data_IF_880946956288
#
_entry.id   IF_880946956288
#
_cell.length_a   1.000
_cell.length_b   1.000
_cell.length_c   1.000
_cell.angle_alpha   90.00
_cell.angle_beta   90.00
_cell.angle_gamma   90.00
#
_symmetry.space_group_name_H-M   'P 1'
#
loop_
_entity.id
_entity.type
_entity.pdbx_description
1 polymer ?
#
# COMPACT_ATOMS: atom_id res chain seq x y z
N UNK A 1 11.30 -21.68 -29.32
CA UNK A 1 11.44 -20.60 -30.10
C UNK A 1 10.07 -20.35 -30.71
N UNK A 2 8.72 -20.20 -30.48
CA UNK A 2 7.37 -19.95 -31.01
C UNK A 2 7.69 -18.52 -31.38
N UNK A 3 6.93 -17.74 -32.41
CA UNK A 3 6.37 -16.62 -32.64
C UNK A 3 5.35 -16.37 -31.76
N UNK A 4 5.18 -15.18 -31.40
CA UNK A 4 4.01 -15.03 -30.89
C UNK A 4 3.45 -12.99 -30.45
N UNK A 5 2.85 -12.80 -30.17
CA UNK A 5 1.72 -11.87 -30.14
C UNK A 5 1.16 -11.33 -28.80
N UNK A 6 1.62 -10.26 -28.16
CA UNK A 6 1.26 -9.42 -27.20
C UNK A 6 0.23 -8.57 -27.56
N UNK A 7 -0.56 -8.85 -26.40
CA UNK A 7 -1.81 -7.90 -26.68
C UNK A 7 -1.99 -7.10 -25.24
N UNK A 8 -3.32 -6.28 -25.06
CA UNK A 8 -3.51 -5.96 -24.01
C UNK A 8 -4.75 -5.01 -24.74
N UNK A 9 -6.12 -4.81 -23.98
CA UNK A 9 -7.03 -4.56 -24.73
C UNK A 9 -7.69 -3.13 -25.18
N UNK A 10 -6.72 -2.30 -24.95
CA UNK A 10 -6.35 -0.79 -25.34
C UNK A 10 -5.08 -0.64 -26.07
N UNK A 11 -4.24 -1.67 -25.92
CA UNK A 11 -2.98 -1.13 -26.60
C UNK A 11 -2.30 -1.75 -27.68
N UNK A 12 -1.44 -1.29 -28.33
CA UNK A 12 -0.79 -1.98 -29.68
C UNK A 12 -0.48 -3.51 -29.80
N UNK A 13 -0.24 -3.65 -30.66
CA UNK A 13 -0.07 -5.11 -30.97
C UNK A 13 1.42 -5.05 -31.17
N UNK A 14 2.10 -5.95 -30.40
CA UNK A 14 3.33 -6.35 -30.91
C UNK A 14 3.64 -7.99 -30.69
N UNK A 15 4.96 -8.13 -31.23
CA UNK A 15 5.51 -9.52 -31.42
C UNK A 15 6.19 -9.69 -30.81
N UNK A 16 6.82 -10.97 -30.23
CA UNK A 16 8.11 -11.56 -29.66
C UNK A 16 8.18 -13.27 -29.71
N UNK A 17 8.96 -13.33 -29.51
CA UNK A 17 9.82 -14.83 -29.69
C UNK A 17 9.77 -15.46 -28.36
N UNK A 18 9.09 -16.70 -28.16
CA UNK A 18 9.79 -17.41 -26.77
C UNK A 18 10.69 -17.97 -26.91
N UNK A 19 11.82 -17.71 -25.87
CA UNK A 19 13.07 -18.48 -26.24
C UNK A 19 13.34 -19.99 -25.80
N UNK A 20 12.47 -19.51 -24.23
CA UNK A 20 12.57 -20.85 -23.39
C UNK A 20 11.11 -21.06 -22.66
N UNK A 21 10.26 -21.90 -22.55
CA UNK A 21 9.43 -22.63 -21.45
C UNK A 21 9.71 -23.29 -20.14
N UNK A 22 9.16 -23.19 -19.06
CA UNK A 22 9.28 -23.82 -17.98
C UNK A 22 8.13 -23.89 -17.13
N UNK A 23 8.06 -25.13 -16.79
CA UNK A 23 6.58 -25.56 -15.90
C UNK A 23 7.38 -25.97 -14.28
N UNK A 24 6.55 -25.88 -13.20
CA UNK A 24 7.03 -26.04 -12.21
C UNK A 24 6.16 -27.64 -12.07
N UNK A 25 7.16 -27.99 -10.88
CA UNK A 25 7.00 -29.73 -10.19
C UNK A 25 7.58 -29.17 -8.76
N UNK A 26 6.86 -28.61 -8.30
CA UNK A 26 6.83 -28.24 -6.72
C UNK A 26 7.50 -27.08 -7.20
N UNK A 27 8.63 -26.38 -6.27
CA UNK A 27 9.53 -25.68 -6.48
C UNK A 27 10.51 -25.73 -7.18
N UNK A 28 10.81 -26.81 -8.56
CA UNK A 28 11.61 -26.79 -8.96
C UNK A 28 11.18 -26.21 -10.55
N UNK A 29 11.95 -25.23 -11.10
CA UNK A 29 11.59 -25.39 -12.88
C UNK A 29 12.13 -26.27 -13.79
N UNK A 30 11.34 -26.64 -14.20
CA UNK A 30 11.67 -27.67 -15.87
C UNK A 30 11.85 -27.27 -16.82
N UNK A 31 12.39 -27.69 -18.06
CA UNK A 31 12.63 -26.85 -18.95
C UNK A 31 11.27 -27.64 -19.82
N UNK A 32 10.38 -27.42 -20.48
CA UNK A 32 9.32 -27.78 -21.02
C UNK A 32 9.18 -27.55 -22.37
N UNK A 33 9.23 -28.70 -23.55
CA UNK A 33 8.66 -28.48 -25.01
C UNK A 33 7.26 -27.85 -25.37
N UNK A 34 6.33 -28.47 -24.37
CA UNK A 34 5.18 -28.15 -24.47
C UNK A 34 4.02 -27.49 -22.84
N UNK A 35 3.17 -26.89 -23.10
CA UNK A 35 2.50 -27.06 -21.80
C UNK A 35 1.07 -27.06 -22.73
N UNK A 36 -0.09 -27.10 -21.13
CA UNK A 36 -1.61 -27.27 -21.76
C UNK A 36 -2.27 -26.18 -20.81
N UNK A 37 -3.52 -26.16 -21.62
CA UNK A 37 -4.36 -25.17 -20.95
C UNK A 37 -4.68 -25.44 -19.46
N UNK A 38 -4.60 -24.57 -18.28
CA UNK A 38 -4.66 -24.63 -17.28
C UNK A 38 -3.03 -24.78 -16.72
N UNK A 39 -2.73 -25.14 -17.17
CA UNK A 39 -0.60 -25.21 -16.68
C UNK A 39 -0.18 -23.38 -16.49
N UNK A 40 0.50 -23.02 -15.00
CA UNK A 40 1.25 -22.10 -14.89
C UNK A 40 2.51 -22.45 -15.24
N UNK A 41 2.83 -21.75 -16.06
CA UNK A 41 4.50 -21.33 -16.93
C UNK A 41 5.35 -20.01 -16.83
N UNK A 42 6.45 -20.57 -16.83
CA UNK A 42 7.18 -19.48 -16.68
C UNK A 42 8.03 -19.05 -18.40
N UNK A 43 7.67 -18.02 -18.89
CA UNK A 43 7.86 -17.94 -20.47
C UNK A 43 8.96 -17.17 -20.18
N UNK A 44 10.54 -17.23 -21.42
CA UNK A 44 11.54 -16.30 -21.14
C UNK A 44 11.51 -16.31 -22.74
N UNK A 45 12.13 -14.38 -23.08
CA UNK A 45 12.43 -14.10 -24.09
C UNK A 45 11.52 -13.02 -24.58
N UNK A 46 10.27 -12.97 -24.12
CA UNK A 46 9.79 -11.46 -24.34
C UNK A 46 9.95 -10.23 -23.33
N UNK A 47 10.83 -9.15 -23.92
CA UNK A 47 11.07 -7.84 -23.04
C UNK A 47 10.19 -7.23 -23.04
N UNK A 48 9.42 -6.62 -22.15
CA UNK A 48 8.94 -5.28 -21.97
C UNK A 48 7.58 -5.70 -21.95
N UNK A 49 7.40 -7.58 -21.32
CA UNK A 49 6.11 -7.87 -21.30
C UNK A 49 6.02 -6.93 -19.55
N UNK A 50 4.01 -6.59 -19.97
CA UNK A 50 3.64 -6.17 -17.96
C UNK A 50 2.36 -7.18 -17.67
N UNK A 51 2.23 -7.14 -16.47
CA UNK A 51 1.04 -7.86 -15.52
C UNK A 51 -0.13 -7.33 -16.46
N UNK A 52 -1.23 -8.46 -17.34
CA UNK A 52 -2.25 -8.02 -17.81
C UNK A 52 -2.61 -7.90 -19.01
N UNK A 53 -0.85 -8.59 -19.90
CA UNK A 53 -0.96 -8.48 -21.42
C UNK A 53 -1.48 -10.39 -21.51
N UNK A 54 -2.10 -10.59 -22.57
CA UNK A 54 -2.50 -11.96 -23.30
C UNK A 54 -1.47 -12.42 -23.96
N UNK A 55 -0.69 -13.36 -24.18
CA UNK A 55 -0.12 -13.79 -25.34
C UNK A 55 -0.74 -14.88 -25.95
N UNK A 56 -0.48 -14.72 -27.31
CA UNK A 56 -1.25 -15.50 -28.32
C UNK A 56 -0.15 -15.89 -29.28
N UNK A 57 -0.88 -17.02 -30.54
CA UNK A 57 -0.09 -17.05 -31.17
C UNK A 57 -0.88 -16.70 -32.71
N UNK A 58 -2.28 -16.36 -32.60
CA UNK A 58 -3.46 -15.59 -33.18
C UNK A 58 -3.22 -13.94 -32.92
N UNK A 59 -2.69 -13.44 -34.43
CA UNK A 59 -2.64 -12.08 -34.11
C UNK A 59 -4.24 -11.28 -33.95
N UNK A 60 -5.24 -12.04 -34.66
CA UNK A 60 -6.49 -11.53 -34.47
C UNK A 60 -7.38 -11.98 -33.24
N UNK A 61 -7.17 -13.00 -32.69
CA UNK A 61 -7.63 -13.16 -30.72
C UNK A 61 -7.79 -12.23 -30.50
N UNK A 62 -8.63 -12.40 -29.48
CA UNK A 62 -9.23 -11.01 -28.90
C UNK A 62 -8.15 -11.59 -27.33
N UNK A 63 -7.72 -9.85 -26.64
CA UNK A 63 -7.18 -10.22 -25.65
C UNK A 63 -7.92 -10.76 -24.43
N UNK A 64 -7.20 -11.34 -23.32
CA UNK A 64 -8.45 -11.46 -22.44
C UNK A 64 -8.85 -10.59 -21.50
N UNK A 65 -9.58 -10.32 -20.65
CA UNK A 65 -9.63 -9.12 -19.68
C UNK A 65 -9.00 -9.64 -18.84
N UNK A 66 -8.56 -7.79 -18.58
CA UNK A 66 -7.48 -7.82 -17.43
C UNK A 66 -8.23 -7.37 -16.09
N UNK A 67 -7.39 -8.14 -15.30
CA UNK A 67 -8.72 -7.73 -13.85
C UNK A 67 -8.43 -6.61 -13.27
N UNK A 68 -9.30 -5.46 -13.05
CA UNK A 68 -9.39 -4.26 -12.66
C UNK A 68 -8.92 -4.17 -11.10
N UNK A 69 -7.64 -3.23 -10.88
CA UNK A 69 -6.74 -3.00 -9.53
C UNK A 69 -7.39 -2.00 -9.06
N UNK A 70 -7.80 -1.89 -8.29
CA UNK A 70 -7.82 -0.47 -7.49
C UNK A 70 -6.71 0.42 -7.18
N UNK A 71 -7.24 1.83 -7.75
CA UNK A 71 -6.14 2.75 -7.53
C UNK A 71 -5.71 3.07 -6.20
N UNK A 72 -4.69 3.65 -6.34
CA UNK A 72 -3.80 3.89 -5.51
C UNK A 72 -4.43 5.20 -4.34
N UNK A 73 -4.60 4.96 -2.86
CA UNK A 73 -5.07 5.72 -1.95
C UNK A 73 -4.72 6.66 -1.24
N UNK A 74 -3.19 6.48 -1.26
CA UNK A 74 -2.28 7.14 -0.38
C UNK A 74 -1.24 7.42 -1.14
N UNK A 75 -0.29 8.67 -0.67
CA UNK A 75 0.86 8.72 -1.29
C UNK A 75 2.00 9.39 -0.32
N UNK A 76 3.25 9.41 -0.40
CA UNK A 76 4.61 9.30 0.66
C UNK A 76 5.35 9.75 -0.09
N UNK A 77 6.21 10.66 0.14
CA UNK A 77 7.62 10.83 -0.38
C UNK A 77 8.64 9.85 0.01
N UNK A 78 9.23 9.40 -0.82
CA UNK A 78 11.05 8.45 0.04
C UNK A 78 11.58 9.60 -0.50
N UNK A 79 12.98 9.23 0.46
CA UNK A 79 14.02 10.37 0.52
C UNK A 79 15.04 9.64 0.69
N UNK A 80 16.21 10.33 0.63
CA UNK A 80 17.60 9.79 1.22
C UNK A 80 17.38 9.90 2.93
N UNK A 81 17.75 9.27 3.57
CA UNK A 81 17.91 9.22 5.02
C UNK A 81 19.68 10.35 5.18
N UNK A 82 18.76 11.36 5.73
CA UNK A 82 19.85 12.46 6.02
C UNK A 82 19.81 13.38 7.60
N UNK A 83 19.07 11.98 7.97
CA UNK A 83 19.35 11.62 9.75
C UNK A 83 20.79 11.61 9.95
N UNK A 84 20.90 12.18 11.65
CA UNK A 84 22.56 11.57 12.02
C UNK A 84 22.52 10.80 12.10
N UNK A 85 21.83 9.37 11.67
CA UNK A 85 22.06 8.29 12.18
C UNK A 85 22.20 7.40 10.86
N UNK A 86 22.31 8.14 9.46
CA UNK A 86 22.32 7.99 7.93
C UNK A 86 23.25 7.02 7.44
N UNK A 87 23.62 6.10 6.78
CA UNK A 87 24.26 5.13 6.67
C UNK A 87 24.88 4.01 8.14
N UNK A 88 23.83 3.88 9.09
CA UNK A 88 24.36 2.86 10.29
C UNK A 88 24.16 1.49 9.87
N UNK A 89 22.54 1.69 9.24
CA UNK A 89 21.71 -0.11 9.58
C UNK A 89 21.67 -0.33 8.07
N UNK A 90 21.90 0.33 6.66
CA UNK A 90 21.81 0.13 5.83
C UNK A 90 22.72 0.45 4.12
N UNK A 91 23.02 -0.98 3.27
CA UNK A 91 24.22 -0.30 2.85
C UNK A 91 23.81 0.41 1.19
N UNK A 92 22.67 0.42 1.17
CA UNK A 92 22.19 1.01 -0.27
C UNK A 92 21.40 2.62 0.43
N UNK A 93 22.02 3.25 0.19
CA UNK A 93 21.90 4.67 1.29
C UNK A 93 21.75 6.00 0.06
N UNK A 94 21.62 5.36 -1.75
CA UNK A 94 21.82 6.61 -2.37
C UNK A 94 19.95 6.76 -3.35
N UNK A 95 19.85 7.96 -3.55
CA UNK A 95 18.89 8.25 -4.87
C UNK A 95 18.76 7.22 -5.70
N UNK A 96 19.84 7.38 -6.77
CA UNK A 96 20.06 6.52 -7.43
C UNK A 96 19.70 4.22 -7.07
N UNK A 97 20.54 4.23 -6.05
CA UNK A 97 19.65 2.87 -5.49
C UNK A 97 18.57 2.63 -5.17
N UNK A 98 17.98 3.70 -4.54
CA UNK A 98 16.27 3.30 -3.92
C UNK A 98 15.62 3.54 -5.42
N UNK A 99 16.12 4.24 -6.73
CA UNK A 99 14.93 4.64 -7.72
C UNK A 99 15.46 3.28 -8.57
N UNK A 100 16.37 2.60 -8.44
CA UNK A 100 16.67 1.43 -9.10
C UNK A 100 15.82 0.09 -8.57
N UNK A 101 15.73 0.47 -7.25
CA UNK A 101 14.47 -0.79 -6.34
C UNK A 101 13.34 -0.72 -6.98
N UNK A 102 12.84 0.97 -6.79
CA UNK A 102 11.15 0.97 -6.82
C UNK A 102 10.92 0.51 -8.42
N UNK A 103 12.18 0.80 -9.47
CA UNK A 103 11.78 0.61 -10.50
C UNK A 103 11.46 -0.89 -10.90
N UNK A 104 11.91 -1.57 -10.32
CA UNK A 104 12.24 -3.36 -10.50
C UNK A 104 10.82 -3.72 -9.68
N UNK A 105 10.37 -2.91 -8.75
CA UNK A 105 9.16 -3.55 -7.72
C UNK A 105 8.27 -3.36 -8.58
N UNK A 106 8.42 -2.24 -9.38
CA UNK A 106 6.87 -1.48 -10.46
C UNK A 106 6.80 -3.08 -11.85
N UNK A 107 7.61 -3.91 -11.97
CA UNK A 107 7.54 -4.69 -13.05
C UNK A 107 6.30 -5.82 -12.45
N UNK A 108 6.78 -6.21 -10.86
CA UNK A 108 5.75 -7.17 -10.18
C UNK A 108 5.02 -6.58 -9.31
N UNK A 109 4.72 -5.26 -8.56
CA UNK A 109 3.49 -4.59 -8.13
C UNK A 109 2.59 -3.65 -8.53
N UNK A 110 1.65 -3.98 -9.38
CA UNK A 110 0.98 -3.49 -10.11
C UNK A 110 0.08 -2.28 -9.60
N UNK A 111 0.07 -2.63 -8.20
CA UNK A 111 -0.67 -1.80 -7.10
C UNK A 111 -0.18 -0.51 -7.02
N UNK A 112 1.19 -0.43 -7.09
CA UNK A 112 2.47 0.82 -7.03
C UNK A 112 2.60 1.45 -7.86
N UNK A 113 2.20 3.26 -7.79
CA UNK A 113 2.71 3.91 -8.73
C UNK A 113 3.97 4.99 -7.90
N UNK A 114 4.85 4.69 -9.11
CA UNK A 114 6.41 6.07 -8.30
C UNK A 114 6.31 7.00 -9.55
N UNK A 115 6.28 8.41 -9.24
CA UNK A 115 6.71 9.14 -9.47
C UNK A 115 8.31 9.73 -9.60
N UNK A 116 8.94 9.49 -10.47
CA UNK A 116 10.55 10.19 -10.61
C UNK A 116 10.80 11.05 -11.21
N UNK A 117 9.94 12.33 -11.34
CA UNK A 117 9.88 13.52 -11.83
C UNK A 117 11.13 14.77 -11.13
N UNK A 118 10.95 14.27 -9.89
CA UNK A 118 11.61 15.42 -8.71
C UNK A 118 12.77 14.38 -8.52
N UNK A 119 14.39 15.11 -8.56
CA UNK A 119 15.35 15.25 -8.14
C UNK A 119 16.14 14.68 -6.39
N UNK A 120 14.96 15.50 -5.29
CA UNK A 120 14.63 15.38 -4.53
C UNK A 120 14.03 14.18 -3.41
N UNK A 121 12.75 13.73 -4.15
CA UNK A 121 11.84 12.44 -3.70
C UNK A 121 11.61 12.01 -4.66
N UNK A 122 11.17 10.73 -4.35
CA UNK A 122 10.14 10.06 -5.34
C UNK A 122 8.53 9.90 -4.54
N UNK A 123 7.81 9.89 -5.38
CA UNK A 123 6.53 10.01 -4.85
C UNK A 123 6.34 8.81 -4.98
N UNK A 124 5.82 8.26 -3.82
CA UNK A 124 5.35 6.63 -3.90
C UNK A 124 3.37 6.82 -3.71
N UNK A 125 2.94 6.03 -4.62
CA UNK A 125 1.49 5.86 -4.46
C UNK A 125 1.21 4.24 -3.87
N UNK A 126 0.60 3.86 -2.82
CA UNK A 126 -0.20 2.86 -2.66
C UNK A 126 -1.61 3.07 -2.60
N UNK A 127 -1.98 1.31 -2.35
CA UNK A 127 -3.27 1.28 -1.76
C UNK A 127 -3.74 1.06 -0.52
N UNK A 128 -2.97 1.43 0.30
CA UNK A 128 -3.48 1.69 1.35
C UNK A 128 -1.68 1.61 2.44
N UNK A 129 -1.95 1.74 3.74
CA UNK A 129 -1.11 1.76 4.85
C UNK A 129 0.21 -0.14 4.73
N UNK A 130 -0.77 -0.52 4.97
CA UNK A 130 0.07 -2.11 4.64
C UNK A 130 0.86 -2.45 3.60
N UNK A 131 0.03 -1.85 2.28
CA UNK A 131 0.81 -2.12 1.68
C UNK A 131 2.17 -1.12 1.29
N UNK A 132 2.01 -0.10 1.81
CA UNK A 132 3.53 0.81 1.25
C UNK A 132 4.85 -0.03 3.27
N UNK A 133 3.78 -0.53 3.84
CA UNK A 133 4.41 -1.03 5.10
C UNK A 133 5.36 -2.36 4.70
N UNK A 134 4.48 -3.52 4.14
CA UNK A 134 4.95 -4.30 3.19
C UNK A 134 6.39 -3.81 2.23
N UNK A 135 6.23 -2.37 1.45
CA UNK A 135 7.21 -2.87 0.68
C UNK A 135 8.34 -1.90 1.06
N UNK A 136 8.15 -1.34 2.11
CA UNK A 136 9.24 -0.53 3.21
C UNK A 136 10.05 -2.06 4.16
N UNK A 137 9.49 -2.64 4.48
CA UNK A 137 10.01 -3.99 5.13
C UNK A 137 10.95 -4.18 4.32
N UNK A 138 10.31 -4.70 3.15
CA UNK A 138 10.86 -5.73 2.04
C UNK A 138 12.37 -4.71 1.76
N UNK A 139 12.52 -3.85 1.30
CA UNK A 139 13.21 -2.50 1.03
C UNK A 139 14.64 -2.86 2.42
N UNK A 140 13.73 -2.83 3.38
CA UNK A 140 14.82 -2.58 4.97
C UNK A 140 15.47 -4.11 4.98
N UNK A 141 14.85 -5.31 4.99
CA UNK A 141 15.14 -6.56 4.41
C UNK A 141 16.20 -6.82 3.33
N UNK A 142 15.96 -5.85 2.13
CA UNK A 142 17.01 -5.75 1.41
C UNK A 142 18.58 -5.17 1.44
N UNK A 143 18.39 -4.69 2.71
CA UNK A 143 19.52 -3.30 2.84
C UNK A 143 19.14 -2.02 2.68
N UNK A 144 18.28 -1.70 2.39
CA UNK A 144 18.19 -0.26 1.64
C UNK A 144 17.49 0.39 3.27
N UNK A 145 18.13 1.49 3.34
CA UNK A 145 18.17 2.24 4.25
C UNK A 145 17.32 3.52 3.33
N UNK A 146 16.05 4.45 4.01
CA UNK A 146 15.19 5.59 3.18
C UNK A 146 14.91 6.07 4.47
N UNK A 147 14.09 7.61 4.13
CA UNK A 147 13.19 8.55 4.81
C UNK A 147 12.23 8.37 4.73
N UNK A 148 11.05 8.24 4.91
CA UNK A 148 9.69 8.87 4.22
C UNK A 148 9.16 9.54 5.10
N UNK A 149 8.47 10.35 4.09
CA UNK A 149 7.09 11.23 4.71
C UNK A 149 5.69 10.30 5.52
N UNK A 150 4.94 11.22 6.00
CA UNK A 150 3.78 10.69 6.33
C UNK A 150 2.70 10.36 5.68
N UNK A 151 2.22 9.35 5.59
CA UNK A 151 1.37 9.18 3.74
C UNK A 151 0.37 10.36 4.44
N UNK A 152 0.09 10.62 3.22
CA UNK A 152 -1.22 11.64 2.88
C UNK A 152 -2.35 11.03 1.78
N UNK A 153 -3.76 11.15 2.31
CA UNK A 153 -4.57 10.39 0.81
C UNK A 153 -4.25 11.56 -0.23
N UNK A 154 -4.37 10.99 -1.62
CA UNK A 154 -4.67 11.35 -2.79
C UNK A 154 -5.68 11.90 -2.64
N UNK A 155 -5.59 13.41 -2.96
CA UNK A 155 -6.81 14.24 -3.41
C UNK A 155 -6.20 15.07 -5.03
N UNK A 156 -7.16 14.66 -6.01
CA UNK A 156 -7.05 15.46 -7.59
C UNK A 156 -8.07 16.58 -7.36
N UNK A 157 -8.42 16.87 -8.77
CA UNK A 157 -9.22 17.98 -8.84
C UNK A 157 -9.82 16.81 -10.07
N UNK A 158 -11.57 16.42 -10.06
CA UNK A 158 -12.15 16.18 -11.10
C UNK A 158 -13.59 17.39 -11.55
N UNK A 159 -13.26 17.47 -12.58
CA UNK A 159 -14.45 18.62 -13.55
C UNK A 159 -14.07 19.72 -12.66
N UNK A 160 -13.37 20.34 -11.83
CA UNK A 160 -13.17 21.62 -11.29
C UNK A 160 -14.03 21.16 -9.80
N UNK A 161 -14.10 19.46 -9.18
CA UNK A 161 -14.03 19.71 -7.48
C UNK A 161 -13.28 18.59 -7.47
N UNK A 162 -12.66 19.03 -6.19
CA UNK A 162 -11.73 18.49 -5.18
C UNK A 162 -12.58 16.87 -4.35
N UNK A 163 -11.56 15.91 -5.14
CA UNK A 163 -12.43 14.53 -4.51
C UNK A 163 -10.92 13.82 -3.53
N UNK A 164 -11.54 13.06 -2.92
CA UNK A 164 -11.07 12.29 -2.17
C UNK A 164 -11.20 10.75 -1.87
N UNK A 165 -10.31 10.16 -2.14
CA UNK A 165 -10.77 8.67 -1.62
C UNK A 165 -11.79 8.26 -0.31
N UNK A 166 -12.33 7.62 -0.58
CA UNK A 166 -14.03 6.93 0.16
C UNK A 166 -13.54 5.28 0.18
N UNK A 167 -13.61 4.84 1.67
CA UNK A 167 -13.36 3.41 1.73
C UNK A 167 -14.88 3.51 2.98
N UNK A 168 -14.87 2.04 2.66
CA UNK A 168 -16.23 1.15 3.37
C UNK A 168 -15.16 0.32 4.43
N UNK A 169 -15.77 1.09 5.63
CA UNK A 169 -14.83 0.47 6.95
C UNK A 169 -16.11 -1.08 7.30
N UNK A 170 -15.58 -2.36 7.25
CA UNK A 170 -16.40 -2.99 8.29
C UNK A 170 -15.48 -3.79 9.71
N UNK A 171 -15.92 -3.44 10.47
CA UNK A 171 -15.51 -3.49 12.01
C UNK A 171 -16.28 -4.87 12.56
N UNK A 172 -15.54 -5.66 13.47
CA UNK A 172 -16.36 -6.52 13.94
C UNK A 172 -15.90 -5.74 15.19
N UNK A 173 -16.89 -5.68 16.34
CA UNK A 173 -16.20 -5.72 17.68
C UNK A 173 -17.07 -6.47 18.96
N UNK A 174 -16.38 -6.65 19.87
CA UNK A 174 -17.28 -6.70 21.27
C UNK A 174 -18.04 -5.79 21.80
N UNK A 175 -19.52 -6.11 21.99
CA UNK A 175 -20.37 -4.97 21.93
C UNK A 175 -20.56 -4.02 23.29
N UNK A 176 -19.66 -4.19 24.09
CA UNK A 176 -19.03 -3.11 25.08
C UNK A 176 -18.01 -2.05 24.73
N UNK A 177 -17.85 -2.71 23.52
CA UNK A 177 -16.84 -1.11 22.37
C UNK A 177 -17.28 -0.42 21.60
N UNK A 178 -18.45 -0.87 21.24
CA UNK A 178 -19.07 -0.23 19.68
C UNK A 178 -19.40 1.08 19.97
N UNK A 179 -19.58 1.43 21.40
CA UNK A 179 -20.01 3.40 21.66
C UNK A 179 -18.19 4.06 21.10
N UNK A 180 -17.42 3.44 21.82
CA UNK A 180 -16.19 4.21 21.63
C UNK A 180 -15.62 4.34 19.97
N UNK A 181 -15.76 3.09 19.46
CA UNK A 181 -16.06 2.79 18.20
C UNK A 181 -16.43 3.93 16.87
N UNK A 182 -18.06 4.15 17.41
CA UNK A 182 -18.50 4.95 16.39
C UNK A 182 -18.27 6.44 16.81
N UNK A 183 -17.63 6.78 17.83
CA UNK A 183 -17.46 8.02 18.43
C UNK A 183 -16.52 8.60 17.63
N UNK A 184 -15.17 7.64 17.80
CA UNK A 184 -13.97 7.39 17.37
C UNK A 184 -13.90 7.65 15.48
N UNK A 185 -14.62 6.63 14.96
CA UNK A 185 -14.81 6.77 13.42
C UNK A 185 -15.69 8.42 13.15
N UNK A 186 -16.42 8.56 13.77
CA UNK A 186 -17.71 10.00 13.72
C UNK A 186 -16.57 11.45 13.58
N UNK A 187 -15.23 11.14 14.72
CA UNK A 187 -14.99 12.18 14.51
C UNK A 187 -13.63 12.60 13.26
N UNK A 188 -13.22 11.40 12.44
CA UNK A 188 -12.55 10.87 11.89
C UNK A 188 -13.53 10.92 10.54
N UNK A 189 -14.64 11.58 10.37
CA UNK A 189 -15.66 11.80 8.90
C UNK A 189 -16.32 10.57 8.50
N UNK A 190 -15.95 9.51 9.53
CA UNK A 190 -16.75 8.10 8.79
C UNK A 190 -18.19 8.37 9.57
N UNK A 191 -19.19 7.79 8.52
CA UNK A 191 -20.63 8.01 8.86
C UNK A 191 -20.62 6.08 9.25
N UNK A 192 -21.71 5.66 9.71
CA UNK A 192 -22.22 4.84 10.35
C UNK A 192 -23.17 4.21 9.19
N UNK A 193 -23.45 3.32 8.66
CA UNK A 193 -24.55 2.95 7.42
C UNK A 193 -25.26 1.46 8.30
N UNK A 194 -24.02 0.96 8.82
CA UNK A 194 -25.13 -0.46 8.88
C UNK A 194 -24.32 -1.11 10.34
N UNK A 195 -25.24 -1.58 11.40
CA UNK A 195 -24.90 -2.52 12.32
C UNK A 195 -25.94 -3.72 12.71
N UNK A 196 -24.79 -4.46 12.95
CA UNK A 196 -26.02 -5.85 13.09
C UNK A 196 -25.64 -6.63 14.46
N UNK A 197 -25.67 -7.18 15.22
CA UNK A 197 -25.43 -7.89 16.35
C UNK A 197 -25.67 -9.41 15.93
N UNK A 198 -24.72 -10.02 16.49
CA UNK A 198 -23.86 -11.50 16.53
C UNK A 198 -23.90 -11.80 17.80
N UNK A 199 -24.40 -12.10 17.96
CA UNK A 199 -24.45 -12.72 19.82
C UNK A 199 -23.50 -11.78 20.70
N UNK A 200 -22.05 -12.38 20.99
CA UNK A 200 -21.65 -11.18 21.97
C UNK A 200 -20.89 -10.02 21.47
N UNK A 201 -21.13 -9.89 19.75
CA UNK A 201 -19.79 -9.27 18.62
C UNK A 201 -21.24 -8.38 17.95
N UNK A 202 -20.38 -7.25 17.69
CA UNK A 202 -21.46 -6.01 16.46
C UNK A 202 -20.30 -5.95 15.78
N UNK A 203 -20.76 -6.00 14.32
CA UNK A 203 -20.75 -6.34 12.99
C UNK A 203 -21.31 -4.81 12.37
N UNK A 204 -20.27 -3.55 12.39
CA UNK A 204 -21.00 -2.37 12.02
C UNK A 204 -19.97 -1.70 10.32
N UNK A 205 -20.91 -1.13 10.15
CA UNK A 205 -20.44 -0.86 8.40
C UNK A 205 -20.26 0.57 8.32
N UNK A 206 -19.47 1.33 7.99
CA UNK A 206 -19.23 2.77 8.01
C UNK A 206 -18.74 2.80 6.60
N UNK A 207 -18.79 3.95 6.21
CA UNK A 207 -18.48 5.05 5.12
C UNK A 207 -17.51 6.13 5.43
N UNK A 208 -16.74 6.61 4.72
CA UNK A 208 -15.43 7.77 4.65
C UNK A 208 -14.74 7.83 3.89
N UNK A 209 -13.50 9.20 4.42
CA UNK A 209 -12.27 9.45 3.87
C UNK A 209 -11.22 8.86 4.30
N UNK A 210 -10.48 8.15 2.97
CA UNK A 210 -9.10 7.29 3.48
C UNK A 210 -8.32 8.07 4.66
N UNK A 211 -8.22 9.40 4.63
CA UNK A 211 -7.83 10.49 5.31
C UNK A 211 -7.84 10.57 7.10
N UNK A 212 -9.22 9.87 6.81
CA UNK A 212 -9.64 9.26 8.11
C UNK A 212 -9.48 8.07 9.04
N UNK A 213 -8.85 6.98 8.33
CA UNK A 213 -8.54 6.09 8.82
C UNK A 213 -7.11 5.90 8.81
N UNK A 214 -5.88 6.71 8.26
CA UNK A 214 -4.64 7.16 8.46
C UNK A 214 -4.45 7.01 10.65
N UNK A 215 -3.36 6.28 10.69
CA UNK A 215 -3.16 6.28 11.82
C UNK A 215 -3.97 5.60 12.93
N UNK A 216 -5.44 4.78 12.73
CA UNK A 216 -6.38 4.96 13.63
C UNK A 216 -6.10 3.44 13.63
N UNK A 217 -5.48 2.63 13.19
CA UNK A 217 -5.39 1.24 12.94
C UNK A 217 -4.86 0.83 14.97
N UNK A 218 -3.75 1.52 15.41
CA UNK A 218 -3.10 1.13 16.45
C UNK A 218 -3.90 1.43 17.88
N UNK A 219 -4.75 2.65 17.45
CA UNK A 219 -5.90 3.21 18.44
C UNK A 219 -6.76 2.34 18.78
N UNK A 220 -7.56 2.11 17.21
CA UNK A 220 -8.11 0.71 17.14
C UNK A 220 -8.08 -0.76 17.94
N UNK A 221 -6.66 -1.11 17.71
CA UNK A 221 -6.70 -2.32 19.06
C UNK A 221 -6.70 -1.89 20.22
N UNK A 222 -5.94 -1.02 20.57
CA UNK A 222 -6.26 0.11 21.81
C UNK A 222 -7.43 -0.18 22.63
N UNK A 223 -8.13 0.79 21.78
CA UNK A 223 -9.95 0.84 22.10
C UNK A 223 -10.72 -0.34 22.18
N UNK A 224 -10.47 -1.56 21.41
CA UNK A 224 -10.81 -2.89 21.65
C UNK A 224 -10.50 -3.80 22.27
N UNK A 225 -9.29 -3.29 23.06
CA UNK A 225 -8.49 -4.35 23.62
C UNK A 225 -7.61 -5.18 22.95
N UNK A 226 -7.79 -5.26 21.74
CA UNK A 226 -7.53 -6.49 20.27
C UNK A 226 -8.00 -7.46 20.02
N UNK A 227 -9.34 -7.16 20.69
CA UNK A 227 -10.48 -8.17 19.78
C UNK A 227 -10.82 -7.87 18.87
N UNK A 228 -11.17 -6.78 18.63
CA UNK A 228 -11.88 -5.88 17.11
C UNK A 228 -11.23 -6.39 15.93
N UNK A 229 -11.57 -6.40 15.43
CA UNK A 229 -11.41 -6.62 13.65
C UNK A 229 -11.79 -5.29 12.88
N UNK A 230 -10.85 -4.69 11.96
CA UNK A 230 -11.48 -3.82 11.19
C UNK A 230 -10.65 -4.00 9.55
N UNK A 231 -11.60 -4.37 8.75
CA UNK A 231 -11.40 -4.32 7.67
C UNK A 231 -11.81 -2.84 6.46
N UNK A 232 -11.20 -2.58 5.58
CA UNK A 232 -11.33 -1.57 4.77
C UNK A 232 -11.30 -2.15 3.45
N UNK A 233 -11.89 -1.29 2.09
CA UNK A 233 -12.41 -1.70 1.16
C UNK A 233 -12.97 -0.46 0.22
N UNK A 234 -11.93 -0.19 -1.02
CA UNK A 234 -12.01 1.10 -1.36
C UNK A 234 -12.90 1.72 -2.57
N UNK A 235 -13.41 2.51 -2.99
CA UNK A 235 -14.98 2.36 -2.75
C UNK A 235 -15.00 3.57 -4.08
N UNK A 236 -13.72 4.51 -4.51
CA UNK A 236 -13.79 5.43 -5.37
C UNK A 236 -13.79 6.62 -4.79
N UNK A 237 -13.35 7.95 -5.60
CA UNK A 237 -12.78 9.42 -5.54
C UNK A 237 -14.61 9.45 -5.59
N UNK A 238 -14.77 10.44 -4.08
CA UNK A 238 -15.91 11.37 -3.34
C UNK A 238 -15.49 12.63 -3.44
N UNK A 239 -16.39 13.50 -3.98
CA UNK A 239 -15.87 14.86 -3.57
C UNK A 239 -15.78 15.56 -1.34
N UNK A 240 -14.33 15.94 -1.75
CA UNK A 240 -13.96 15.91 -0.54
C UNK A 240 -14.82 16.88 1.17
N UNK A 241 -14.52 16.11 2.15
CA UNK A 241 -15.83 16.38 2.58
C UNK A 241 -15.58 16.82 3.77
N UNK A 242 -14.36 18.47 3.75
CA UNK A 242 -13.99 19.34 4.97
C UNK A 242 -12.93 18.96 5.92
N UNK A 243 -12.58 19.44 6.74
CA UNK A 243 -11.52 19.18 7.38
C UNK A 243 -11.69 18.23 8.96
N UNK A 244 -10.88 17.51 8.54
CA UNK A 244 -10.94 16.50 9.70
C UNK A 244 -9.84 16.63 11.04
N UNK A 245 -10.59 17.06 12.21
CA UNK A 245 -9.68 17.12 13.57
C UNK A 245 -8.35 16.63 13.38
N UNK A 246 -7.28 16.84 13.26
CA UNK A 246 -5.58 16.29 14.23
C UNK A 246 -5.46 16.53 15.68
N UNK A 247 -5.03 16.01 15.72
CA UNK A 247 -4.22 15.61 17.22
C UNK A 247 -3.90 17.31 17.95
N UNK A 248 -4.19 18.08 18.91
CA UNK A 248 -3.68 19.11 19.29
C UNK A 248 -1.84 19.26 19.71
N UNK A 249 -1.22 17.86 19.70
CA UNK A 249 0.15 17.87 19.82
C UNK A 249 0.60 17.52 18.98
N UNK A 250 2.25 17.79 19.29
CA UNK A 250 3.23 17.15 18.13
C UNK A 250 3.05 16.18 18.86
N UNK A 251 4.78 15.98 17.78
CA UNK A 251 5.55 14.48 17.48
C UNK A 251 6.63 14.81 18.63
N UNK A 252 7.62 14.07 18.99
CA UNK A 252 8.70 14.28 20.13
C UNK A 252 9.43 12.85 19.08
N UNK A 253 11.06 13.55 18.48
CA UNK A 253 11.79 12.62 17.86
C UNK A 253 13.21 12.59 18.64
N UNK A 254 13.64 11.59 19.04
CA UNK A 254 14.83 11.23 19.41
C UNK A 254 16.15 11.99 18.41
N UNK A 255 16.68 12.75 19.51
CA UNK A 255 18.06 13.84 18.29
C UNK A 255 19.18 12.69 18.31
N UNK A 256 19.40 11.63 19.21
CA UNK A 256 20.82 11.26 20.00
C UNK A 256 20.79 9.69 20.44
N UNK A 257 21.45 8.56 20.35
CA UNK A 257 21.20 7.47 20.89
C UNK A 257 21.50 7.48 22.56
N UNK A 258 20.60 6.69 23.22
CA UNK A 258 20.53 6.84 24.29
C UNK A 258 19.72 5.73 24.83
N UNK A 259 19.65 5.76 26.00
CA UNK A 259 18.43 4.51 26.74
C UNK A 259 17.58 5.29 27.55
N UNK A 260 16.27 4.88 26.74
CA UNK A 260 15.27 5.31 27.24
C UNK A 260 14.76 4.91 28.31
N UNK A 261 14.52 6.01 29.63
CA UNK A 261 14.00 5.74 31.09
C UNK A 261 12.29 6.21 31.13
N UNK A 262 11.20 5.42 31.41
CA UNK A 262 10.53 5.45 31.57
C UNK A 262 10.20 6.07 32.14
N UNK A 263 10.79 6.69 33.74
CA UNK A 263 10.35 7.95 34.26
C UNK A 263 10.58 9.17 33.58
N UNK A 264 11.78 9.27 32.59
CA UNK A 264 11.97 10.51 32.12
C UNK A 264 10.73 10.76 30.73
N UNK A 265 10.32 9.86 30.16
CA UNK A 265 9.49 9.56 29.31
C UNK A 265 8.06 10.10 29.96
N UNK A 266 7.54 9.39 31.08
CA UNK A 266 6.77 9.96 31.86
C UNK A 266 6.28 11.28 31.84
N UNK A 267 7.52 11.62 32.35
CA UNK A 267 7.26 13.34 32.25
C UNK A 267 7.26 14.25 30.53
N UNK A 268 7.49 13.52 29.51
CA UNK A 268 7.17 14.22 28.51
C UNK A 268 6.29 13.94 27.73
N UNK A 269 5.59 12.64 28.03
CA UNK A 269 3.99 12.24 27.27
C UNK A 269 2.86 13.57 26.99
N UNK A 270 3.00 14.76 27.96
CA UNK A 270 1.82 15.34 27.89
C UNK A 270 2.88 16.32 27.13
N UNK A 271 3.32 16.47 26.36
CA UNK A 271 4.27 17.56 25.13
C UNK A 271 4.23 16.78 23.89
N UNK A 272 3.76 15.92 23.93
CA UNK A 272 4.18 14.90 22.19
C UNK A 272 3.72 13.54 22.36
N UNK A 273 3.22 12.97 21.34
CA UNK A 273 3.07 11.54 20.98
C UNK A 273 4.10 11.23 21.17
N UNK A 274 5.10 9.90 21.76
CA UNK A 274 6.21 8.76 21.98
C UNK A 274 5.77 7.71 21.13
N UNK A 275 7.25 7.60 20.38
CA UNK A 275 7.11 6.42 18.95
C UNK A 275 7.71 5.37 19.96
N UNK A 276 8.50 5.57 21.15
CA UNK A 276 9.62 4.61 21.99
C UNK A 276 9.16 4.46 23.07
N UNK A 277 9.25 3.59 23.33
CA UNK A 277 9.16 2.65 25.16
C UNK A 277 10.87 3.15 25.73
N UNK A 278 10.67 2.32 26.81
CA UNK A 278 11.88 2.08 27.79
C UNK A 278 12.36 1.12 27.63
#
# INVERSE_FOLDING_TARGET
>A
GASVFIKKQDGPLRSGKITKLFLFNGLLRLEALEAAAGDVVLIAGLPDITIGETITTDANAEPLPAIAIDEPTIALSFMVNNSPFAGREGKFVTSRQIAEYLTRELEVNVGLKVDFSSTEYFRVCGRGELHIAILLENMRRAGYEVQVSQPKAIVREERGVTVEPFEELLVDAPGEFQGTVIERLGIRGFVLKHIAAHEKNVRMTFEGPTRGILGYRNQFVIDTKGEGILASHFMGFRPHTGEIKKRSVGSMVSMAMGKALGYALWGLQERGTLYIGP
#
